data_IF_868407754632
#
_entry.id   IF_868407754632
#
_cell.length_a   1.000
_cell.length_b   1.000
_cell.length_c   1.000
_cell.angle_alpha   90.00
_cell.angle_beta   90.00
_cell.angle_gamma   90.00
#
_symmetry.space_group_name_H-M   'P 1'
#
loop_
_entity.id
_entity.type
_entity.pdbx_description
1 polymer ?
#
# COMPACT_ATOMS: atom_id res chain seq x y z
N UNK A 1 18.85 -11.45 -20.66
CA UNK A 1 18.28 -10.04 -20.49
C UNK A 1 16.37 -11.15 -20.33
N UNK A 2 16.31 -11.47 -20.99
CA UNK A 2 14.91 -12.28 -20.59
C UNK A 2 14.82 -13.00 -18.95
N UNK A 3 15.64 -13.56 -18.71
CA UNK A 3 16.02 -14.76 -17.57
C UNK A 3 15.90 -12.81 -16.53
N UNK A 4 16.91 -12.02 -16.20
CA UNK A 4 16.22 -11.51 -15.20
C UNK A 4 15.40 -10.35 -15.62
N UNK A 5 14.68 -9.97 -16.37
CA UNK A 5 13.31 -9.47 -16.23
C UNK A 5 12.24 -10.43 -15.75
N UNK A 6 12.11 -12.05 -15.89
CA UNK A 6 11.60 -12.52 -15.30
C UNK A 6 11.68 -12.79 -13.77
N UNK A 7 12.54 -12.89 -13.37
CA UNK A 7 13.76 -12.14 -11.69
C UNK A 7 12.97 -10.78 -11.32
N UNK A 8 13.03 -9.62 -11.78
CA UNK A 8 12.76 -8.77 -11.19
C UNK A 8 10.94 -8.31 -11.06
N UNK A 9 10.31 -9.38 -12.09
CA UNK A 9 8.70 -9.42 -12.18
C UNK A 9 8.67 -10.41 -10.84
N UNK A 10 9.27 -11.18 -10.47
CA UNK A 10 8.84 -12.47 -9.30
C UNK A 10 9.09 -11.68 -7.73
N UNK A 11 10.28 -10.99 -7.85
CA UNK A 11 10.59 -9.92 -6.54
C UNK A 11 9.43 -8.80 -6.81
N UNK A 12 9.54 -8.65 -7.77
CA UNK A 12 7.89 -7.15 -7.59
C UNK A 12 6.83 -7.72 -7.19
N UNK A 13 6.42 -8.85 -7.47
CA UNK A 13 4.98 -9.69 -7.53
C UNK A 13 5.27 -10.12 -5.40
N UNK A 14 6.22 -10.13 -5.09
CA UNK A 14 6.52 -10.51 -3.70
C UNK A 14 6.49 -9.16 -2.70
N UNK A 15 6.75 -8.04 -3.06
CA UNK A 15 6.64 -6.80 -3.03
C UNK A 15 5.68 -6.38 -2.87
N UNK A 16 4.84 -6.66 -3.93
CA UNK A 16 3.49 -6.39 -3.77
C UNK A 16 2.44 -6.89 -2.68
N UNK A 17 2.80 -8.34 -2.55
CA UNK A 17 1.96 -9.12 -1.65
C UNK A 17 2.59 -8.64 -0.21
N UNK A 18 3.93 -8.44 0.04
CA UNK A 18 4.13 -8.10 1.45
C UNK A 18 3.98 -6.13 1.92
N UNK A 19 3.56 -5.13 0.71
CA UNK A 19 3.27 -4.23 1.19
C UNK A 19 1.56 -4.06 1.40
N UNK A 20 0.40 -4.87 0.64
CA UNK A 20 -0.54 -5.34 0.78
C UNK A 20 -1.00 -5.50 1.87
N UNK A 21 -0.32 -6.67 2.29
CA UNK A 21 -0.77 -7.24 4.25
C UNK A 21 0.22 -5.88 4.83
N UNK A 22 1.08 -5.29 4.55
CA UNK A 22 1.57 -4.05 5.62
C UNK A 22 0.35 -3.13 5.72
N UNK A 23 -0.20 -2.69 4.32
CA UNK A 23 -1.22 -1.94 4.49
C UNK A 23 -2.78 -2.36 4.93
N UNK A 24 -2.98 -3.37 5.22
CA UNK A 24 -4.08 -4.36 5.90
C UNK A 24 -3.84 -4.23 7.05
N UNK A 25 -3.24 -4.35 7.66
CA UNK A 25 -2.51 -4.32 9.10
C UNK A 25 -2.11 -3.10 9.23
N UNK A 26 -1.58 -2.04 8.55
CA UNK A 26 -1.68 -0.62 9.46
C UNK A 26 -3.42 -0.23 9.40
N UNK A 27 -3.95 -0.41 8.71
CA UNK A 27 -5.71 -0.03 7.92
C UNK A 27 -6.44 -0.85 9.18
N UNK A 28 -6.26 -1.96 9.45
CA UNK A 28 -6.86 -2.27 10.84
C UNK A 28 -6.26 -1.52 12.31
N UNK A 29 -5.08 -1.53 12.37
CA UNK A 29 -4.53 -1.02 13.62
C UNK A 29 -4.83 0.37 13.84
N UNK A 30 -5.24 1.58 12.69
CA UNK A 30 -5.76 2.88 12.38
C UNK A 30 -7.30 2.29 12.85
N UNK A 31 -8.18 1.83 12.66
CA UNK A 31 -9.15 1.83 12.86
C UNK A 31 -9.38 1.12 14.90
N UNK A 32 -7.96 0.51 15.00
CA UNK A 32 -8.13 0.03 16.42
C UNK A 32 -7.50 1.54 17.31
N UNK A 33 -6.69 2.17 16.86
CA UNK A 33 -6.30 3.42 17.44
C UNK A 33 -7.71 4.71 17.62
N UNK A 34 -8.43 4.40 16.83
CA UNK A 34 -8.82 5.66 16.99
C UNK A 34 -9.71 5.89 18.22
N UNK A 35 -9.50 7.64 18.60
CA UNK A 35 -9.51 8.07 19.65
C UNK A 35 -10.93 8.28 20.22
N UNK A 36 -11.87 7.80 21.49
CA UNK A 36 -13.11 7.83 22.01
C UNK A 36 -13.99 9.10 20.95
N UNK A 37 -13.19 10.57 20.55
CA UNK A 37 -13.82 11.59 20.01
C UNK A 37 -13.70 11.16 18.70
N UNK A 38 -12.96 10.45 17.84
CA UNK A 38 -12.88 10.24 16.54
C UNK A 38 -13.29 9.17 16.22
N UNK A 39 -14.33 7.93 17.05
CA UNK A 39 -15.35 7.13 16.75
C UNK A 39 -16.03 7.39 15.70
N UNK A 40 -16.81 8.97 15.56
CA UNK A 40 -17.61 8.99 14.30
C UNK A 40 -16.71 9.62 12.68
N UNK A 41 -15.72 9.45 13.12
CA UNK A 41 -14.95 9.40 11.86
C UNK A 41 -14.91 8.08 11.11
N UNK A 42 -15.18 6.92 11.93
CA UNK A 42 -14.71 5.27 11.22
C UNK A 42 -15.35 4.91 10.11
N UNK A 43 -16.38 5.45 9.58
CA UNK A 43 -17.44 5.22 8.91
C UNK A 43 -16.58 6.29 7.61
N UNK A 44 -16.42 7.40 7.84
CA UNK A 44 -15.49 8.22 6.69
C UNK A 44 -14.15 7.93 6.66
N UNK A 45 -13.92 6.97 7.04
CA UNK A 45 -12.05 6.01 7.52
C UNK A 45 -12.47 4.65 6.44
N UNK A 46 -13.63 4.08 6.48
CA UNK A 46 -13.88 3.22 5.43
C UNK A 46 -14.16 3.87 3.80
N UNK A 47 -15.01 4.60 3.69
CA UNK A 47 -15.34 5.12 2.05
C UNK A 47 -14.52 6.43 1.89
N UNK A 48 -13.94 6.71 2.45
CA UNK A 48 -12.96 8.59 2.59
C UNK A 48 -11.86 8.83 2.91
N UNK A 49 -10.92 7.49 3.53
CA UNK A 49 -9.56 7.74 3.78
C UNK A 49 -9.10 8.68 3.68
N UNK A 50 -8.94 8.52 2.36
CA UNK A 50 -7.91 9.61 1.77
C UNK A 50 -8.05 10.89 2.70
N UNK A 51 -9.30 11.54 2.59
CA UNK A 51 -9.63 12.87 3.05
C UNK A 51 -9.81 13.04 4.52
N UNK A 52 -10.09 11.81 5.14
CA UNK A 52 -10.28 11.80 6.49
C UNK A 52 -8.79 11.41 7.26
N UNK A 53 -7.69 11.73 6.11
CA UNK A 53 -6.54 11.72 7.10
C UNK A 53 -6.04 12.79 7.50
N UNK A 54 -6.45 13.95 7.46
CA UNK A 54 -5.98 15.13 7.88
C UNK A 54 -6.65 15.48 9.28
N UNK A 55 -7.52 15.00 9.54
CA UNK A 55 -8.57 14.43 11.11
C UNK A 55 -8.19 13.72 11.94
N UNK A 56 -7.22 12.97 11.40
CA UNK A 56 -6.76 12.04 12.34
C UNK A 56 -5.52 12.45 13.21
N UNK A 57 -5.53 11.98 14.52
CA UNK A 57 -4.25 12.34 15.66
C UNK A 57 -4.06 11.08 15.97
N UNK A 58 -2.41 11.55 17.25
CA UNK A 58 -2.01 10.92 17.37
C UNK A 58 -1.49 8.87 16.74
N UNK A 59 -1.99 8.30 17.37
CA UNK A 59 -1.26 6.69 16.70
C UNK A 59 -2.10 6.66 15.30
N UNK A 60 -3.70 6.97 15.67
CA UNK A 60 -4.02 6.45 14.29
C UNK A 60 -3.82 7.26 13.40
N UNK A 61 -2.83 8.57 13.02
CA UNK A 61 -2.38 9.17 12.17
C UNK A 61 -1.08 8.32 11.56
N UNK A 62 -0.52 7.83 12.50
CA UNK A 62 0.77 7.80 11.96
C UNK A 62 0.91 5.76 11.47
N UNK A 63 -0.01 5.23 12.00
CA UNK A 63 -0.68 4.10 11.16
C UNK A 63 -1.46 4.51 10.03
N UNK A 64 -1.92 5.96 10.20
CA UNK A 64 -2.49 6.08 8.32
C UNK A 64 -1.67 6.11 7.30
N UNK A 65 -0.34 6.94 7.63
CA UNK A 65 0.44 7.29 6.83
C UNK A 65 1.27 6.02 6.82
N UNK A 66 1.94 4.78 7.40
CA UNK A 66 2.17 3.94 7.02
C UNK A 66 1.27 3.23 5.91
N UNK A 67 0.11 3.29 5.72
CA UNK A 67 -0.57 2.55 4.84
C UNK A 67 -0.42 3.13 3.40
N UNK A 68 -0.32 4.51 3.41
CA UNK A 68 0.06 5.38 2.31
C UNK A 68 1.46 5.36 1.76
N UNK A 69 2.74 5.14 2.50
CA UNK A 69 3.79 4.45 2.14
C UNK A 69 3.74 3.35 1.20
N UNK A 70 2.93 2.20 2.30
CA UNK A 70 2.77 0.47 1.78
C UNK A 70 1.92 0.82 0.49
N UNK A 71 1.12 1.70 -0.20
CA UNK A 71 0.60 1.49 -1.12
C UNK A 71 1.27 2.47 -2.18
N UNK A 72 2.52 3.10 -1.78
CA UNK A 72 3.21 3.96 -2.60
C UNK A 72 4.07 2.51 -3.50
N UNK A 73 4.62 2.28 -2.21
CA UNK A 73 5.49 0.99 -2.58
C UNK A 73 4.73 0.04 -3.20
N UNK A 74 3.41 -0.34 -2.91
CA UNK A 74 2.38 -1.24 -3.88
C UNK A 74 2.80 -0.65 -5.59
N UNK A 75 2.64 0.41 -5.58
CA UNK A 75 2.42 0.76 -6.79
C UNK A 75 3.63 1.13 -8.22
N UNK A 76 4.24 1.37 -6.99
CA UNK A 76 6.13 1.01 -7.62
C UNK A 76 6.81 -0.08 -7.96
N UNK A 77 6.01 -1.83 -6.76
CA UNK A 77 6.42 -2.59 -7.54
C UNK A 77 5.30 -3.49 -8.55
N UNK A 78 4.27 -2.87 -8.89
CA UNK A 78 2.93 -2.97 -10.11
C UNK A 78 3.65 -2.84 -11.13
N UNK A 79 4.42 -1.17 -11.73
CA UNK A 79 4.98 -0.31 -12.51
C UNK A 79 6.79 -0.92 -12.49
N UNK A 80 7.08 -1.71 -11.73
CA UNK A 80 8.35 -2.30 -11.86
C UNK A 80 7.83 -3.69 -12.65
N UNK A 81 7.19 -4.55 -11.86
CA UNK A 81 7.00 -5.25 -12.50
C UNK A 81 5.83 -5.98 -13.83
N UNK A 82 5.38 -4.68 -14.67
CA UNK A 82 4.96 -4.63 -15.72
C UNK A 82 6.28 -4.14 -16.83
N UNK A 83 6.98 -3.14 -16.22
CA UNK A 83 8.15 -3.03 -17.25
C UNK A 83 8.93 -4.16 -17.21
N UNK A 84 9.54 -4.86 -15.85
CA UNK A 84 9.83 -6.20 -16.39
C UNK A 84 9.36 -7.08 -17.08
N UNK A 85 7.98 -7.12 -17.00
CA UNK A 85 7.33 -8.27 -17.60
C UNK A 85 7.45 -7.87 -19.47
N UNK A 86 7.02 -6.70 -19.93
CA UNK A 86 6.96 -5.81 -21.19
C UNK A 86 8.85 -5.91 -21.22
N UNK A 87 9.98 -5.99 -20.91
CA UNK A 87 11.19 -6.40 -20.87
C UNK A 87 11.30 -7.66 -21.86
N UNK A 88 11.13 -8.60 -20.82
CA UNK A 88 10.84 -9.82 -20.78
C UNK A 88 10.13 -10.44 -22.47
N UNK A 89 9.61 -10.26 -22.55
CA UNK A 89 8.64 -10.03 -24.01
C UNK A 89 8.60 -9.51 -25.21
N UNK A 90 9.07 -8.56 -25.40
CA UNK A 90 9.19 -8.01 -26.58
C UNK A 90 10.29 -8.68 -27.18
N UNK A 91 9.78 -8.80 -28.41
CA UNK A 91 10.43 -9.66 -29.81
C UNK A 91 11.99 -8.52 -29.89
N UNK A 92 13.12 -9.53 -30.10
CA UNK A 92 14.31 -8.65 -30.86
C UNK A 92 14.15 -8.31 -31.69
#
# INVERSE_FOLDING_TARGET
MRTLGFLVAYAALIGIGLSWLAAAFFYVRTHASLAPEQQHLRSQLFFNWLFVNGRLTGEARENARRVHIAMAVFFVCLILAGGAFIFATAPR
#
